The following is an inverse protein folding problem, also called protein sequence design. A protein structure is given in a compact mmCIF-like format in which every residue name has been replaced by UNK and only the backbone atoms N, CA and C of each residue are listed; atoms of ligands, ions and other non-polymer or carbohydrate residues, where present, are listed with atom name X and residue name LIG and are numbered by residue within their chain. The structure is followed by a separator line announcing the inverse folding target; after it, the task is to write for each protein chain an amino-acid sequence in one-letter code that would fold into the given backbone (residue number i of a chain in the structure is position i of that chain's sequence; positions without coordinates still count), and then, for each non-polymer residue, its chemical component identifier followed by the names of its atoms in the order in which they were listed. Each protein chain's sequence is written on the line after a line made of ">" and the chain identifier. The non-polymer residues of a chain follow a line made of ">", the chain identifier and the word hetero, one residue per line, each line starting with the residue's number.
data_IF_176365722921
#
_entry.id   IF_176365722921
#
_cell.length_a   1.000
_cell.length_b   1.000
_cell.length_c   1.000
_cell.angle_alpha   90.00
_cell.angle_beta   90.00
_cell.angle_gamma   90.00
#
_symmetry.space_group_name_H-M   'P 1'
#
loop_
_entity.id
_entity.type
_entity.pdbx_description
1 polymer ?
#
# COMPACT_ATOMS: atom_id res chain seq x y z
N UNK A 1 84.18 -42.28 19.38
CA UNK A 1 85.23 -40.55 19.15
C UNK A 1 83.91 -39.78 18.75
N UNK A 2 83.49 -39.16 19.73
CA UNK A 2 82.69 -38.12 20.10
C UNK A 2 83.66 -36.72 19.82
N UNK A 3 83.10 -36.13 18.30
CA UNK A 3 83.20 -34.88 18.29
C UNK A 3 82.34 -34.01 18.46
N UNK A 4 83.18 -33.02 19.69
CA UNK A 4 82.43 -31.68 20.14
C UNK A 4 82.54 -30.60 19.69
N UNK A 5 81.81 -30.36 19.06
CA UNK A 5 81.33 -28.85 18.64
C UNK A 5 81.08 -27.85 18.79
N UNK A 6 82.42 -27.13 19.88
CA UNK A 6 81.59 -25.69 20.89
C UNK A 6 80.76 -25.21 19.64
N UNK A 7 79.86 -24.35 20.55
CA UNK A 7 78.60 -22.91 19.72
C UNK A 7 79.28 -22.13 20.29
N UNK A 8 79.96 -21.35 19.89
CA UNK A 8 79.94 -19.70 19.72
C UNK A 8 78.72 -19.21 20.21
N UNK A 9 78.85 -18.41 21.33
CA UNK A 9 77.55 -17.42 21.53
C UNK A 9 77.07 -16.61 20.67
N UNK A 10 75.87 -16.04 20.70
CA UNK A 10 75.88 -15.28 19.81
C UNK A 10 75.84 -13.75 20.54
N UNK A 11 76.49 -13.12 20.18
CA UNK A 11 76.26 -11.88 21.23
C UNK A 11 75.14 -11.06 20.58
N UNK A 12 74.50 -10.88 21.23
CA UNK A 12 73.30 -10.19 21.74
C UNK A 12 73.27 -9.06 21.43
N UNK A 13 73.08 -8.04 20.67
CA UNK A 13 73.49 -6.41 20.46
C UNK A 13 71.84 -5.65 21.33
N UNK A 14 72.28 -5.74 22.39
CA UNK A 14 71.54 -4.94 23.05
C UNK A 14 71.78 -3.30 22.42
N UNK A 15 70.50 -3.18 21.81
CA UNK A 15 70.10 -1.85 21.83
C UNK A 15 69.56 -1.57 22.64
N UNK A 16 70.41 -0.27 23.59
CA UNK A 16 70.32 0.44 24.82
C UNK A 16 69.48 1.74 24.31
N UNK A 17 68.27 1.93 23.17
CA UNK A 17 67.94 3.21 22.87
C UNK A 17 66.81 2.65 22.98
N UNK A 18 65.99 4.10 23.70
CA UNK A 18 64.61 3.73 24.17
C UNK A 18 63.91 3.55 22.71
N UNK A 19 62.74 3.22 22.98
CA UNK A 19 61.63 3.11 22.16
C UNK A 19 60.82 4.16 21.68
N UNK A 20 61.10 4.55 20.59
CA UNK A 20 60.36 5.70 20.01
C UNK A 20 58.95 6.41 20.49
N UNK A 21 58.81 7.20 21.03
CA UNK A 21 57.34 7.46 21.64
C UNK A 21 56.91 9.24 20.79
N UNK A 22 55.98 8.59 20.02
CA UNK A 22 55.63 10.19 19.16
C UNK A 22 55.08 10.96 19.56
N UNK A 23 54.02 10.49 21.16
CA UNK A 23 53.52 11.46 21.30
C UNK A 23 54.46 11.92 22.45
N UNK A 24 55.08 13.19 22.61
CA UNK A 24 56.16 13.39 23.51
C UNK A 24 55.05 14.29 25.37
N UNK A 25 55.72 13.99 25.96
CA UNK A 25 54.68 13.81 27.78
C UNK A 25 54.79 15.59 27.67
N UNK A 26 54.16 16.45 27.05
CA UNK A 26 54.27 17.82 27.09
C UNK A 26 52.62 18.54 26.50
N UNK A 27 52.42 19.62 26.50
CA UNK A 27 51.33 20.08 25.75
C UNK A 27 51.75 20.44 24.45
N UNK A 28 50.86 19.89 23.55
CA UNK A 28 50.76 19.94 22.59
C UNK A 28 49.29 20.08 21.69
N UNK A 29 49.22 21.27 20.81
CA UNK A 29 48.54 22.15 20.40
C UNK A 29 47.03 21.11 19.39
N UNK A 30 46.12 20.98 19.78
CA UNK A 30 45.26 20.20 19.13
C UNK A 30 45.48 20.35 17.60
N UNK A 31 45.54 21.06 16.81
CA UNK A 31 45.92 20.98 15.42
C UNK A 31 47.24 20.10 14.89
N UNK A 32 48.07 19.78 15.88
CA UNK A 32 49.23 19.16 15.69
C UNK A 32 48.85 17.53 15.85
N UNK A 33 48.14 16.96 16.90
CA UNK A 33 47.59 15.60 17.53
C UNK A 33 47.28 14.97 16.28
N UNK A 34 46.68 14.99 15.48
CA UNK A 34 46.56 13.98 14.53
C UNK A 34 47.19 14.27 12.70
N UNK A 35 48.35 14.57 12.69
CA UNK A 35 49.65 15.13 12.07
C UNK A 35 51.01 14.33 12.99
N UNK A 36 51.18 14.12 13.98
CA UNK A 36 52.50 13.60 14.98
C UNK A 36 52.64 12.32 13.75
N UNK A 37 53.97 12.73 13.13
CA UNK A 37 54.19 11.33 12.43
C UNK A 37 54.52 10.32 13.32
N UNK A 38 53.95 9.01 13.13
CA UNK A 38 54.20 7.55 13.99
C UNK A 38 55.88 7.18 13.62
N UNK A 39 56.74 7.82 12.90
CA UNK A 39 58.25 7.53 13.10
C UNK A 39 58.79 9.01 13.41
N UNK A 40 60.20 8.53 13.93
CA UNK A 40 60.65 9.49 14.41
C UNK A 40 61.31 10.22 13.55
N UNK A 41 61.31 11.89 13.64
CA UNK A 41 61.88 13.02 12.49
C UNK A 41 63.54 12.97 12.65
N UNK A 42 64.02 13.24 11.29
CA UNK A 42 65.50 13.20 11.53
C UNK A 42 65.35 15.13 10.92
N UNK A 43 66.84 15.38 11.09
CA UNK A 43 67.09 17.03 10.21
C UNK A 43 67.92 16.63 8.83
N UNK A 44 67.77 17.74 8.12
CA UNK A 44 68.77 17.14 6.88
C UNK A 44 70.25 16.66 7.10
N UNK A 45 70.55 16.83 8.28
CA UNK A 45 72.25 16.47 8.68
C UNK A 45 71.97 14.78 9.38
N UNK A 46 70.79 13.92 9.14
CA UNK A 46 70.43 13.07 9.70
C UNK A 46 70.57 12.91 11.19
N UNK A 47 70.24 14.13 11.84
CA UNK A 47 70.50 14.15 13.21
C UNK A 47 68.97 14.57 13.50
N UNK A 48 68.58 13.58 14.46
CA UNK A 48 67.51 13.48 15.75
C UNK A 48 66.51 14.32 15.88
N UNK A 49 65.47 15.04 15.66
CA UNK A 49 64.37 15.97 15.92
C UNK A 49 64.31 15.63 17.48
N UNK A 50 64.43 16.30 18.33
CA UNK A 50 63.92 15.77 19.87
C UNK A 50 62.38 16.20 19.84
N UNK A 51 61.28 15.61 19.74
CA UNK A 51 59.69 15.93 20.46
C UNK A 51 59.92 16.87 21.16
N UNK A 52 59.06 18.12 20.99
CA UNK A 52 58.96 19.39 21.72
C UNK A 52 60.01 20.35 21.55
N UNK A 53 60.91 19.97 20.60
CA UNK A 53 61.82 21.44 20.27
C UNK A 53 61.42 22.24 19.40
N UNK A 54 62.01 23.11 19.58
CA UNK A 54 62.08 24.72 18.37
C UNK A 54 62.07 23.73 16.67
N UNK A 55 62.47 23.11 16.75
CA UNK A 55 63.10 22.59 15.29
C UNK A 55 61.46 21.66 14.78
N UNK A 56 61.38 20.74 15.98
CA UNK A 56 59.79 19.68 15.81
C UNK A 56 58.93 20.48 15.48
N UNK A 57 58.33 21.86 16.26
CA UNK A 57 57.29 22.58 16.28
C UNK A 57 57.57 23.77 14.32
N UNK A 58 58.75 23.83 14.29
CA UNK A 58 58.88 24.21 13.00
C UNK A 58 58.52 23.48 12.00
N UNK A 59 58.98 22.32 11.37
CA UNK A 59 58.40 20.31 10.60
C UNK A 59 57.06 20.24 11.05
N UNK A 60 56.34 20.50 12.19
CA UNK A 60 54.95 19.76 12.44
C UNK A 60 53.80 21.43 11.87
N UNK A 61 54.81 22.83 11.57
CA UNK A 61 53.63 23.30 11.24
C UNK A 61 54.24 23.42 9.95
N UNK A 62 54.91 23.31 8.77
CA UNK A 62 55.38 22.83 7.52
C UNK A 62 54.04 21.39 7.65
N UNK A 63 54.52 20.66 8.30
CA UNK A 63 53.57 19.62 7.87
C UNK A 63 51.65 20.13 8.03
N UNK A 64 51.32 20.66 8.79
CA UNK A 64 50.31 21.29 9.02
C UNK A 64 49.60 21.87 7.80
N UNK A 65 50.77 23.05 7.28
CA UNK A 65 50.38 23.81 6.20
C UNK A 65 49.96 22.88 4.82
N UNK A 66 51.21 22.10 4.73
CA UNK A 66 50.55 21.20 3.50
C UNK A 66 49.59 19.87 3.49
N UNK A 67 49.34 19.45 4.78
CA UNK A 67 48.07 18.86 4.65
C UNK A 67 46.78 19.00 5.09
N UNK A 68 46.90 20.61 5.67
CA UNK A 68 45.32 20.90 5.96
C UNK A 68 44.46 20.84 4.49
N UNK A 69 44.44 21.06 3.54
CA UNK A 69 43.51 20.99 2.77
C UNK A 69 42.73 19.56 2.21
N UNK A 70 43.74 18.57 1.97
CA UNK A 70 43.93 17.41 2.06
C UNK A 70 42.66 17.15 3.07
N UNK A 71 43.16 17.30 4.51
CA UNK A 71 42.53 16.67 5.67
C UNK A 71 40.79 17.30 5.60
N UNK A 72 40.68 18.52 5.42
CA UNK A 72 39.27 19.67 4.94
C UNK A 72 38.56 18.71 4.05
N UNK A 73 39.29 18.68 2.59
CA UNK A 73 38.98 17.44 1.54
C UNK A 73 38.08 16.96 2.26
N UNK A 74 39.03 15.44 2.93
CA UNK A 74 38.60 14.43 3.51
C UNK A 74 37.74 13.95 4.82
N UNK A 75 37.53 15.27 5.24
CA UNK A 75 36.40 15.74 6.32
C UNK A 75 35.37 15.92 5.68
N UNK A 76 35.01 16.80 4.63
CA UNK A 76 34.25 17.27 3.78
C UNK A 76 33.62 15.71 2.90
N UNK A 77 34.42 14.80 2.28
CA UNK A 77 33.98 13.81 1.66
C UNK A 77 33.47 13.10 2.57
N UNK A 78 33.92 12.36 3.70
CA UNK A 78 33.26 11.90 4.71
C UNK A 78 31.58 12.16 5.27
N UNK A 79 31.81 13.38 5.12
CA UNK A 79 30.52 13.93 5.70
C UNK A 79 29.36 13.81 4.27
N UNK A 80 29.61 14.23 3.56
CA UNK A 80 29.24 13.86 2.39
C UNK A 80 28.65 12.35 2.28
N UNK A 81 29.66 11.65 2.28
CA UNK A 81 29.59 9.69 2.04
C UNK A 81 28.48 9.73 3.37
N UNK A 82 28.52 10.16 4.39
CA UNK A 82 27.58 9.84 5.77
C UNK A 82 26.16 10.00 5.63
N UNK A 83 25.92 11.31 4.92
CA UNK A 83 24.71 11.75 4.34
C UNK A 83 24.49 10.80 3.12
N UNK A 84 25.20 10.88 2.49
CA UNK A 84 23.65 9.35 0.86
C UNK A 84 23.76 8.15 1.68
N UNK A 85 24.96 7.78 2.68
CA UNK A 85 24.45 6.48 2.82
C UNK A 85 23.24 6.52 4.04
N UNK A 86 23.06 7.62 4.78
CA UNK A 86 21.86 7.95 5.25
C UNK A 86 20.05 8.27 4.62
N UNK A 87 20.37 8.48 3.98
CA UNK A 87 19.52 9.09 2.61
C UNK A 87 19.32 7.42 1.62
N UNK A 88 20.26 6.73 1.58
CA UNK A 88 19.97 5.63 1.38
C UNK A 88 19.39 4.71 2.07
N UNK A 89 19.63 4.68 3.10
CA UNK A 89 19.09 3.95 4.21
C UNK A 89 17.58 4.01 4.78
N UNK A 90 17.26 5.56 4.61
CA UNK A 90 16.00 6.40 4.62
C UNK A 90 15.72 5.42 3.35
N UNK A 91 15.83 5.75 2.59
CA UNK A 91 15.16 5.49 1.12
C UNK A 91 14.78 3.92 0.73
N UNK A 92 15.67 2.59 1.35
CA UNK A 92 15.31 1.28 1.65
C UNK A 92 14.44 1.19 2.51
N UNK A 93 14.21 1.87 3.96
CA UNK A 93 13.66 1.57 5.09
C UNK A 93 12.20 2.21 4.22
N UNK A 94 12.01 2.63 3.60
CA UNK A 94 10.67 3.77 3.54
C UNK A 94 10.10 2.46 2.11
N UNK A 95 10.91 2.05 0.89
CA UNK A 95 10.27 1.20 0.24
C UNK A 95 10.04 -0.13 0.59
N UNK A 96 10.87 -0.99 1.89
CA UNK A 96 10.68 -2.30 2.47
C UNK A 96 9.22 -2.01 3.14
N UNK A 97 9.27 -1.12 3.97
CA UNK A 97 7.71 -0.52 4.51
C UNK A 97 6.57 -0.55 3.29
N UNK A 98 6.62 -0.10 2.37
CA UNK A 98 5.24 -0.09 1.21
C UNK A 98 5.55 -1.33 0.91
N UNK A 99 6.53 -1.94 0.81
CA UNK A 99 6.15 -3.45 0.50
C UNK A 99 5.58 -4.89 1.54
N UNK A 100 5.69 -3.86 2.46
CA UNK A 100 5.03 -4.61 3.62
C UNK A 100 3.42 -4.33 3.79
N UNK A 101 3.25 -3.10 3.69
CA UNK A 101 1.91 -3.06 3.51
C UNK A 101 1.52 -3.87 2.32
N UNK A 102 2.04 -3.86 1.07
CA UNK A 102 1.50 -4.43 -0.22
C UNK A 102 1.12 -6.22 0.37
N UNK A 103 2.18 -6.53 0.91
CA UNK A 103 1.70 -7.74 1.22
C UNK A 103 0.48 -8.18 2.03
N UNK A 104 0.78 -7.58 3.14
CA UNK A 104 -0.53 -7.26 4.18
C UNK A 104 -1.77 -7.46 3.62
N UNK A 105 -2.07 -6.22 2.75
CA UNK A 105 -3.50 -5.58 1.91
C UNK A 105 -3.68 -7.06 1.27
N UNK A 106 -2.60 -7.67 0.57
CA UNK A 106 -2.91 -8.96 -0.35
C UNK A 106 -2.98 -10.22 0.39
N UNK A 107 -2.90 -10.32 1.50
CA UNK A 107 -3.33 -11.42 2.59
C UNK A 107 -4.16 -11.10 2.91
N UNK A 108 -4.63 -9.80 3.24
CA UNK A 108 -6.08 -9.52 4.16
C UNK A 108 -6.97 -9.75 2.49
N UNK A 109 -6.93 -9.22 1.33
CA UNK A 109 -7.50 -9.87 0.53
C UNK A 109 -8.00 -11.32 0.15
N UNK A 110 -7.13 -11.85 0.18
CA UNK A 110 -7.23 -13.62 0.30
C UNK A 110 -7.71 -14.03 1.53
N UNK A 111 -7.67 -13.90 2.55
CA UNK A 111 -8.55 -14.22 3.48
C UNK A 111 -9.98 -13.93 3.55
N UNK A 112 -10.29 -12.27 2.95
CA UNK A 112 -11.57 -11.84 2.64
C UNK A 112 -12.13 -13.16 1.59
N UNK A 113 -11.69 -13.10 0.43
CA UNK A 113 -12.33 -13.96 -0.86
C UNK A 113 -12.61 -15.06 -0.12
N UNK A 114 -11.39 -16.07 0.67
CA UNK A 114 -11.61 -17.06 1.29
C UNK A 114 -13.00 -17.63 1.82
N UNK A 115 -12.98 -16.29 3.01
CA UNK A 115 -14.55 -16.49 3.57
C UNK A 115 -15.47 -15.97 3.39
N UNK A 116 -15.56 -15.54 1.87
CA UNK A 116 -16.59 -15.16 1.10
C UNK A 116 -17.18 -16.57 0.44
N UNK A 117 -16.08 -17.59 0.23
CA UNK A 117 -16.53 -18.55 -0.99
C UNK A 117 -16.65 -19.47 0.47
N UNK A 118 -16.26 -19.54 1.27
CA UNK A 118 -16.94 -20.52 2.67
C UNK A 118 -18.45 -20.45 3.09
N UNK A 119 -18.79 -19.09 3.20
CA UNK A 119 -19.69 -18.39 3.65
C UNK A 119 -20.97 -18.63 2.33
N UNK A 120 -20.43 -18.76 0.72
CA UNK A 120 -21.57 -19.32 0.17
C UNK A 120 -21.47 -21.02 0.00
N UNK A 121 -19.99 -21.50 -0.14
CA UNK A 121 -20.74 -22.67 0.61
C UNK A 121 -21.71 -23.49 1.61
N UNK A 122 -20.88 -22.95 3.09
CA UNK A 122 -22.25 -23.20 4.22
C UNK A 122 -23.91 -22.69 3.37
N UNK A 123 -24.05 -21.71 2.89
CA UNK A 123 -25.04 -21.22 2.16
C UNK A 123 -25.59 -22.67 1.37
N UNK A 124 -24.62 -23.10 0.25
CA UNK A 124 -25.25 -24.63 -0.78
C UNK A 124 -25.34 -25.45 0.65
N UNK A 125 -24.74 -25.91 1.66
CA UNK A 125 -24.73 -26.96 2.40
C UNK A 125 -26.22 -26.59 2.70
N UNK A 126 -26.76 -25.74 3.63
CA UNK A 126 -27.81 -25.23 4.56
C UNK A 126 -29.10 -25.52 3.30
N UNK A 127 -29.32 -24.63 2.15
CA UNK A 127 -30.08 -24.80 0.91
C UNK A 127 -30.01 -26.15 0.12
N UNK A 128 -29.20 -26.95 0.61
CA UNK A 128 -29.04 -28.65 -0.09
C UNK A 128 -28.49 -28.55 -1.66
N UNK A 129 -27.84 -27.63 -1.88
CA UNK A 129 -28.03 -26.85 -3.75
C UNK A 129 -26.70 -27.03 -3.62
N UNK A 130 -26.05 -26.80 -4.82
CA UNK A 130 -24.60 -26.16 -5.72
C UNK A 130 -24.59 -24.73 -5.21
N UNK A 131 -23.57 -24.49 -5.08
CA UNK A 131 -22.86 -22.81 -4.73
C UNK A 131 -23.36 -22.34 -5.64
N UNK A 132 -23.48 -22.72 -7.42
CA UNK A 132 -23.83 -21.95 -8.51
C UNK A 132 -25.35 -21.70 -8.32
N UNK A 133 -26.24 -21.91 -7.70
CA UNK A 133 -27.83 -22.00 -7.47
C UNK A 133 -27.75 -21.62 -5.98
N UNK A 134 -27.32 -21.12 -5.48
CA UNK A 134 -27.57 -20.67 -3.87
C UNK A 134 -28.24 -19.65 -3.90
N UNK A 135 -28.02 -18.33 -4.51
CA UNK A 135 -28.59 -16.94 -4.79
C UNK A 135 -30.30 -16.92 -5.54
N UNK A 136 -30.20 -18.51 -6.52
CA UNK A 136 -31.81 -18.65 -6.77
C UNK A 136 -32.52 -19.44 -5.97
N UNK A 137 -32.02 -20.84 -4.94
CA UNK A 137 -32.57 -21.17 -4.11
C UNK A 137 -33.31 -20.48 -2.62
N UNK A 138 -31.93 -19.64 -2.11
CA UNK A 138 -32.50 -18.52 -1.58
C UNK A 138 -33.51 -17.79 -1.78
N UNK A 139 -33.83 -17.24 -3.02
CA UNK A 139 -34.87 -16.60 -3.78
C UNK A 139 -36.27 -17.00 -2.94
N UNK A 140 -36.02 -18.22 -4.23
CA UNK A 140 -37.45 -19.16 -4.16
C UNK A 140 -37.92 -19.75 -2.89
N UNK A 141 -37.13 -19.57 -2.06
CA UNK A 141 -37.36 -20.20 -0.70
C UNK A 141 -37.72 -18.88 -0.15
N UNK A 142 -37.42 -17.66 -0.23
CA UNK A 142 -37.75 -16.32 -0.25
C UNK A 142 -39.68 -16.26 -0.36
N UNK A 143 -39.51 -16.43 -1.76
CA UNK A 143 -40.71 -16.28 -2.68
C UNK A 143 -41.83 -17.25 -1.90
N UNK A 144 -41.39 -18.27 -1.80
CA UNK A 144 -42.34 -19.25 -1.22
C UNK A 144 -42.90 -19.18 0.11
N UNK A 145 -42.33 -18.25 0.76
CA UNK A 145 -42.20 -18.02 2.33
C UNK A 145 -43.19 -16.91 1.97
N UNK A 146 -43.19 -15.71 1.53
CA UNK A 146 -43.63 -14.51 1.21
C UNK A 146 -45.36 -15.16 0.55
N UNK A 147 -44.99 -15.60 -0.42
CA UNK A 147 -46.29 -16.13 -0.51
C UNK A 147 -47.46 -17.19 0.28
N UNK A 148 -47.20 -17.98 1.01
CA UNK A 148 -47.25 -18.45 2.50
C UNK A 148 -47.86 -17.33 3.32
N UNK A 149 -47.07 -16.99 3.60
CA UNK A 149 -47.48 -15.80 4.36
C UNK A 149 -48.90 -14.81 3.82
N UNK A 150 -48.97 -14.59 2.55
CA UNK A 150 -49.96 -13.86 1.65
C UNK A 150 -50.93 -14.59 1.92
N UNK A 151 -51.07 -15.47 1.61
CA UNK A 151 -52.26 -16.78 1.62
C UNK A 151 -52.66 -17.21 2.81
N UNK A 152 -51.96 -17.07 3.44
CA UNK A 152 -52.66 -17.28 5.24
C UNK A 152 -53.33 -16.19 5.50
N UNK A 153 -52.58 -14.69 5.16
CA UNK A 153 -53.34 -13.63 5.47
C UNK A 153 -54.55 -13.04 4.74
N UNK A 154 -54.76 -13.23 3.91
CA UNK A 154 -55.44 -13.04 2.86
C UNK A 154 -56.87 -14.17 3.57
N UNK A 155 -56.80 -15.51 3.91
CA UNK A 155 -57.47 -16.51 4.22
C UNK A 155 -58.04 -15.98 5.57
N UNK A 156 -56.86 -15.22 6.43
CA UNK A 156 -57.36 -15.30 7.96
C UNK A 156 -58.41 -13.53 7.64
N UNK A 157 -57.71 -12.98 6.82
CA UNK A 157 -58.52 -11.48 6.65
C UNK A 157 -59.52 -11.15 5.74
N UNK A 158 -60.12 -12.67 5.02
CA UNK A 158 -61.19 -12.28 4.30
C UNK A 158 -62.48 -11.71 4.70
N UNK A 159 -62.96 -10.32 4.85
CA UNK A 159 -63.77 -9.76 4.82
C UNK A 159 -64.72 -10.59 3.67
N UNK A 160 -65.91 -11.34 4.17
CA UNK A 160 -67.45 -11.56 3.14
C UNK A 160 -67.59 -10.59 2.27
N UNK A 161 -67.49 -11.10 0.87
CA UNK A 161 -67.34 -10.06 -0.11
C UNK A 161 -68.44 -9.21 0.15
N UNK A 162 -67.94 -7.99 0.50
CA UNK A 162 -69.41 -6.63 0.32
C UNK A 162 -69.83 -6.81 -1.16
N UNK A 163 -70.68 -7.17 -1.37
CA UNK A 163 -71.72 -6.58 -3.06
C UNK A 163 -70.68 -7.63 -4.01
N UNK A 164 -71.62 -7.78 -4.84
CA UNK A 164 -71.42 -8.72 -5.97
C UNK A 164 -71.58 -7.64 -7.20
N UNK A 165 -70.45 -8.45 -8.05
CA UNK A 165 -70.15 -7.73 -9.43
C UNK A 165 -71.45 -7.21 -10.45
N UNK A 166 -72.45 -8.12 -10.27
CA UNK A 166 -73.89 -7.32 -10.64
C UNK A 166 -74.45 -6.34 -10.35
N UNK A 167 -74.06 -5.75 -9.01
CA UNK A 167 -74.52 -4.65 -8.63
C UNK A 167 -73.35 -3.49 -8.84
N UNK A 168 -72.58 -3.32 -9.40
CA UNK A 168 -71.75 -2.39 -9.56
C UNK A 168 -71.92 -2.45 -11.33
N UNK A 169 -72.05 -3.45 -11.84
CA UNK A 169 -72.46 -3.75 -13.60
C UNK A 169 -73.82 -2.67 -13.24
N UNK A 170 -74.81 -3.18 -12.46
CA UNK A 170 -76.30 -2.53 -12.97
C UNK A 170 -75.68 -0.45 -12.39
N UNK A 171 -75.00 0.13 -11.93
CA UNK A 171 -74.49 1.21 -11.61
C UNK A 171 -73.72 1.68 -13.01
N UNK A 172 -72.81 0.60 -13.42
CA UNK A 172 -72.22 1.46 -14.79
C UNK A 172 -73.42 1.12 -15.98
N UNK A 173 -74.35 0.53 -16.13
CA UNK A 173 -75.45 0.52 -16.81
C UNK A 173 -76.31 2.06 -16.84
N UNK A 174 -76.77 2.55 -15.87
CA UNK A 174 -77.34 2.91 -15.36
C UNK A 174 -76.43 4.83 -15.91
N UNK A 175 -75.05 4.81 -15.17
CA UNK A 175 -74.36 6.02 -15.47
C UNK A 175 -74.16 6.10 -16.96
N UNK A 176 -74.13 4.80 -18.06
CA UNK A 176 -74.33 4.67 -19.34
C UNK A 176 -75.45 5.70 -20.23
N UNK A 177 -76.49 5.13 -19.82
CA UNK A 177 -78.14 5.61 -20.21
C UNK A 177 -77.73 7.65 -19.91
N UNK A 178 -77.11 7.64 -18.71
CA UNK A 178 -77.67 9.44 -18.38
C UNK A 178 -76.48 9.97 -18.97
N UNK A 179 -75.24 9.48 -19.43
CA UNK A 179 -74.37 10.28 -20.39
C UNK A 179 -74.69 10.17 -21.81
N UNK A 180 -75.24 9.14 -22.45
CA UNK A 180 -76.04 9.18 -23.61
C UNK A 180 -77.15 10.18 -23.64
N UNK A 181 -78.52 10.26 -22.90
CA UNK A 181 -79.56 10.95 -22.26
C UNK A 181 -78.72 12.86 -22.26
N UNK A 182 -77.61 12.40 -21.63
CA UNK A 182 -76.93 13.84 -21.80
C UNK A 182 -76.28 14.55 -23.16
N UNK A 183 -75.85 13.48 -23.64
CA UNK A 183 -75.26 13.97 -25.19
C UNK A 183 -76.41 14.28 -26.38
N UNK A 184 -77.26 13.50 -25.94
CA UNK A 184 -78.38 14.04 -26.70
C UNK A 184 -79.19 15.31 -27.09
N UNK A 185 -79.25 15.68 -25.44
CA UNK A 185 -79.64 16.57 -25.16
C UNK A 185 -78.77 18.03 -25.24
N UNK A 186 -77.42 17.85 -25.64
CA UNK A 186 -76.48 18.71 -25.85
C UNK A 186 -75.45 18.37 -27.06
N UNK A 187 -75.56 18.67 -28.16
CA UNK A 187 -74.80 17.84 -29.47
C UNK A 187 -73.54 18.46 -29.83
N UNK A 188 -73.56 19.78 -29.34
CA UNK A 188 -72.32 20.98 -29.24
C UNK A 188 -71.13 20.45 -28.51
N UNK A 189 -71.60 19.05 -27.40
CA UNK A 189 -70.91 18.99 -26.17
C UNK A 189 -69.67 17.43 -26.96
N UNK A 190 -68.57 17.80 -27.29
CA UNK A 190 -67.78 16.77 -27.51
C UNK A 190 -67.59 15.70 -26.34
N UNK A 191 -67.37 14.35 -26.81
CA UNK A 191 -67.02 12.93 -25.79
C UNK A 191 -65.43 13.78 -25.40
N UNK A 192 -65.13 13.30 -24.70
CA UNK A 192 -63.62 13.16 -23.80
C UNK A 192 -62.98 11.98 -24.77
N UNK A 193 -61.72 12.09 -25.42
CA UNK A 193 -61.16 11.12 -25.76
C UNK A 193 -60.83 9.98 -25.32
N UNK A 194 -61.27 8.87 -25.63
CA UNK A 194 -60.91 7.19 -24.65
C UNK A 194 -59.49 7.17 -24.73
N UNK A 195 -59.24 7.45 -23.29
CA UNK A 195 -57.61 7.33 -23.03
C UNK A 195 -57.75 5.74 -22.84
N UNK A 196 -56.58 5.19 -24.10
CA UNK A 196 -56.55 3.82 -24.00
C UNK A 196 -55.72 3.46 -22.92
N UNK A 197 -55.58 2.74 -21.87
CA UNK A 197 -54.59 1.70 -20.58
C UNK A 197 -53.86 1.00 -21.89
N UNK A 198 -52.33 1.52 -22.17
CA UNK A 198 -51.33 0.32 -22.51
C UNK A 198 -51.28 -0.15 -21.50
N UNK A 199 -52.15 -2.02 -21.78
CA UNK A 199 -51.70 -2.69 -20.93
C UNK A 199 -50.39 -3.76 -21.43
N UNK A 200 -49.70 -3.04 -21.35
CA UNK A 200 -48.14 -3.69 -21.75
C UNK A 200 -47.56 -4.29 -20.44
N UNK A 201 -47.57 -5.23 -19.83
CA UNK A 201 -46.84 -5.83 -18.93
C UNK A 201 -45.09 -5.63 -18.76
N UNK A 202 -44.82 -4.52 -17.90
CA UNK A 202 -43.39 -3.67 -18.02
C UNK A 202 -42.47 -5.01 -18.20
N UNK A 203 -41.14 -4.66 -19.05
CA UNK A 203 -40.30 -5.68 -19.16
C UNK A 203 -39.67 -5.54 -17.78
N UNK A 204 -39.12 -6.96 -16.99
CA UNK A 204 -39.00 -7.09 -16.00
C UNK A 204 -37.00 -6.54 -16.18
N UNK A 205 -36.32 -5.74 -15.76
CA UNK A 205 -35.06 -5.74 -15.74
C UNK A 205 -34.04 -6.02 -14.57
N UNK A 206 -33.60 -6.78 -15.18
CA UNK A 206 -32.62 -7.34 -14.28
C UNK A 206 -31.64 -6.57 -13.58
N UNK A 207 -31.77 -5.50 -12.84
CA UNK A 207 -31.27 -4.38 -12.24
C UNK A 207 -30.13 -5.00 -11.76
N UNK A 208 -29.76 -6.24 -11.48
CA UNK A 208 -28.60 -7.07 -10.58
C UNK A 208 -27.00 -7.58 -11.26
N UNK A 209 -27.17 -7.37 -12.31
CA UNK A 209 -26.05 -7.45 -13.63
C UNK A 209 -24.95 -6.08 -13.58
N UNK A 210 -25.12 -5.43 -12.79
CA UNK A 210 -24.70 -4.03 -13.14
C UNK A 210 -23.12 -4.50 -12.35
N UNK A 211 -22.30 -4.91 -12.36
CA UNK A 211 -21.05 -5.30 -12.51
C UNK A 211 -21.03 -3.97 -12.97
N UNK A 212 -19.77 -3.09 -12.33
CA UNK A 212 -19.35 -2.27 -13.21
C UNK A 212 -18.08 -3.03 -14.07
N UNK A 213 -18.24 -2.98 -15.36
CA UNK A 213 -17.27 -3.33 -16.04
C UNK A 213 -16.70 -2.23 -16.97
N UNK A 214 -16.48 -1.52 -16.22
CA UNK A 214 -15.60 -0.24 -16.43
C UNK A 214 -14.53 -0.63 -15.28
N UNK A 215 -13.06 -1.30 -15.74
CA UNK A 215 -11.92 -1.13 -15.36
C UNK A 215 -11.83 0.09 -14.78
N UNK A 216 -11.50 -0.02 -13.51
CA UNK A 216 -10.96 1.27 -12.37
C UNK A 216 -9.56 1.69 -12.86
N UNK A 217 -9.74 2.37 -14.22
CA UNK A 217 -8.44 3.15 -14.54
C UNK A 217 -8.33 4.19 -13.93
N UNK A 218 -7.20 4.43 -13.07
CA UNK A 218 -7.04 5.73 -11.99
C UNK A 218 -6.59 6.54 -13.56
N UNK A 219 -6.79 7.54 -13.71
CA UNK A 219 -6.70 8.67 -14.77
C UNK A 219 -4.66 8.88 -14.12
N UNK A 220 -4.07 8.63 -13.11
CA UNK A 220 -2.61 8.94 -12.91
C UNK A 220 -2.05 8.33 -13.55
N UNK A 221 -2.03 7.35 -14.29
CA UNK A 221 -1.28 6.27 -15.36
C UNK A 221 -1.37 6.70 -16.52
N UNK A 222 -1.68 7.26 -17.36
CA UNK A 222 -2.36 7.42 -18.65
C UNK A 222 -0.83 7.77 -19.57
N UNK A 223 -0.17 8.76 -18.59
CA UNK A 223 1.43 9.46 -19.13
C UNK A 223 2.34 8.47 -19.16
N UNK A 224 2.67 7.74 -19.24
CA UNK A 224 3.56 6.57 -19.09
C UNK A 224 3.44 5.30 -20.41
N UNK A 225 2.56 5.16 -20.59
CA UNK A 225 2.22 3.90 -21.67
C UNK A 225 2.59 4.65 -23.19
N UNK A 226 3.87 4.36 -23.42
CA UNK A 226 4.44 4.71 -24.91
C UNK A 226 3.99 2.89 -25.20
N UNK A 227 3.35 2.90 -26.27
CA UNK A 227 3.48 1.10 -27.24
C UNK A 227 4.36 1.78 -28.46
N UNK A 228 5.25 0.75 -28.84
CA UNK A 228 5.50 0.74 -30.10
C UNK A 228 4.75 0.32 -30.92
N UNK A 229 4.54 0.96 -32.22
CA UNK A 229 3.90 0.48 -33.50
C UNK A 229 4.84 -0.44 -34.04
N UNK A 230 3.80 -1.33 -34.75
CA UNK A 230 3.71 -2.40 -35.85
C UNK A 230 4.07 -2.07 -36.54
#
# INVERSE_FOLDING_TARGET
>A
MDTASASVPNNDILHMVAPYNPIPDMFIPIKYRDIIPPDPIYDNFGSFIIPGSREWFTYMYQLDLNTRDERLEKADDAKFAARIAELNAASEATKLHNKQLQEEYSQEMQTLRIQKDARVQNLAIYHNTSTKHVKYRQRQASDLTEWNKTYHMVMTNSQRPTLSKYQKKKKKKLLQLKIDSFFINYPNVSAPLQLKHDTKCSPFDYKDNILPTDPYTSDDTKEIETHPLK
#
